data_IF_167089483875
#
_entry.id   IF_167089483875
#
_cell.length_a   1.000
_cell.length_b   1.000
_cell.length_c   1.000
_cell.angle_alpha   90.00
_cell.angle_beta   90.00
_cell.angle_gamma   90.00
#
_symmetry.space_group_name_H-M   'P 1'
#
loop_
_entity.id
_entity.type
_entity.pdbx_description
1 polymer ?
#
# COMPACT_ATOMS: atom_id res chain seq x y z
N UNK A 1 -30.32 -1.08 26.80
CA UNK A 1 -29.16 -0.92 25.98
C UNK A 1 -27.97 -1.79 25.67
N UNK A 2 -27.74 -2.63 24.93
CA UNK A 2 -26.75 -3.77 24.85
C UNK A 2 -26.25 -2.91 23.84
N UNK A 3 -24.70 -2.71 24.62
CA UNK A 3 -23.15 -1.88 23.97
C UNK A 3 -22.69 -3.47 23.55
N UNK A 4 -22.62 -3.64 22.62
CA UNK A 4 -21.72 -4.51 21.95
C UNK A 4 -20.21 -3.99 21.21
N UNK A 5 -18.96 -4.61 22.64
CA UNK A 5 -18.51 -4.19 22.38
C UNK A 5 -17.74 -5.01 21.11
N UNK A 6 -17.60 -4.36 20.02
CA UNK A 6 -16.73 -5.02 19.06
C UNK A 6 -15.33 -4.84 19.16
N UNK A 7 -14.26 -5.25 18.77
CA UNK A 7 -13.38 -4.83 18.72
C UNK A 7 -12.61 -4.34 17.37
N UNK A 8 -13.05 -3.11 16.53
CA UNK A 8 -12.85 -2.81 15.15
C UNK A 8 -11.48 -2.70 14.78
N UNK A 9 -11.22 -3.75 13.91
CA UNK A 9 -9.68 -3.62 13.23
C UNK A 9 -9.30 -2.27 12.45
N UNK A 10 -8.34 -1.44 13.35
CA UNK A 10 -7.86 -0.32 12.35
C UNK A 10 -6.89 -0.65 11.92
N UNK A 11 -7.21 -0.33 10.48
CA UNK A 11 -6.36 -0.76 8.98
C UNK A 11 -5.55 0.64 9.00
N UNK A 12 -4.73 -0.01 9.02
CA UNK A 12 -3.50 0.96 8.84
C UNK A 12 -3.30 1.55 7.10
N UNK A 13 -3.04 2.74 7.34
CA UNK A 13 -3.05 3.31 5.88
C UNK A 13 -0.75 3.94 5.93
N UNK A 14 -0.71 3.39 5.01
CA UNK A 14 0.93 3.65 4.11
C UNK A 14 0.60 4.60 3.36
N UNK A 15 1.87 5.52 3.06
CA UNK A 15 1.69 7.06 2.46
C UNK A 15 2.95 7.62 1.58
N UNK A 16 3.04 6.59 0.68
CA UNK A 16 4.70 6.71 -0.03
C UNK A 16 4.51 7.52 -1.46
N UNK A 17 5.15 8.95 -0.92
CA UNK A 17 5.41 10.48 -1.54
C UNK A 17 6.73 10.23 -2.62
N UNK A 18 6.91 9.74 -3.62
CA UNK A 18 8.08 8.98 -4.15
C UNK A 18 8.01 9.19 -5.90
N UNK A 19 6.62 8.42 -6.44
CA UNK A 19 6.56 8.82 -7.88
C UNK A 19 6.62 10.30 -8.28
N UNK A 20 6.94 10.73 -9.10
CA UNK A 20 7.36 12.49 -9.54
C UNK A 20 5.69 12.13 -10.78
N UNK A 21 5.57 11.51 -11.59
CA UNK A 21 4.56 11.10 -12.37
C UNK A 21 2.74 10.29 -11.46
N UNK A 22 2.33 9.97 -12.57
CA UNK A 22 1.05 8.71 -12.51
C UNK A 22 1.77 7.52 -12.54
N UNK A 23 1.47 6.54 -11.19
CA UNK A 23 1.32 5.14 -11.26
C UNK A 23 0.57 4.73 -12.12
N UNK A 24 1.13 4.06 -12.76
CA UNK A 24 0.54 3.15 -13.59
C UNK A 24 0.19 1.91 -13.50
N UNK A 25 1.07 1.07 -12.89
CA UNK A 25 0.97 -0.38 -12.36
C UNK A 25 1.49 -0.58 -10.52
N UNK A 26 0.50 -1.42 -9.76
CA UNK A 26 1.24 -1.75 -8.65
C UNK A 26 1.16 -3.63 -8.81
N UNK A 27 1.79 -4.02 -7.91
CA UNK A 27 1.91 -5.72 -7.70
C UNK A 27 2.30 -5.76 -6.03
N UNK A 28 1.98 -7.20 -6.12
CA UNK A 28 2.51 -7.93 -4.68
C UNK A 28 3.36 -8.92 -4.67
N UNK A 29 4.90 -9.03 -3.83
CA UNK A 29 4.99 -10.36 -3.95
C UNK A 29 4.01 -11.11 -2.87
N UNK A 30 4.18 -12.56 -3.48
CA UNK A 30 3.35 -13.38 -3.35
C UNK A 30 3.22 -13.81 -1.96
N UNK A 31 4.31 -13.59 -1.27
CA UNK A 31 4.18 -13.85 0.42
C UNK A 31 3.94 -12.41 1.27
N UNK A 32 4.04 -11.61 0.76
CA UNK A 32 3.91 -10.00 0.98
C UNK A 32 4.58 -8.99 1.77
N UNK A 33 6.24 -9.65 1.47
CA UNK A 33 6.79 -9.15 2.51
C UNK A 33 7.48 -7.31 1.76
N UNK A 34 6.79 -7.72 0.29
CA UNK A 34 7.03 -6.87 -0.38
C UNK A 34 6.13 -6.13 -1.73
N UNK A 35 6.20 -5.12 -1.65
CA UNK A 35 5.56 -4.38 -3.48
C UNK A 35 5.94 -3.65 -3.56
N UNK A 36 5.81 -3.54 -5.71
CA UNK A 36 6.15 -2.26 -6.15
C UNK A 36 5.41 -1.77 -7.19
N UNK A 37 5.66 -0.19 -7.38
CA UNK A 37 4.42 0.44 -8.35
C UNK A 37 5.69 1.06 -9.44
N UNK A 38 4.65 1.03 -10.36
CA UNK A 38 5.40 1.34 -11.82
C UNK A 38 5.00 3.31 -12.18
N UNK A 39 6.14 4.03 -12.78
CA UNK A 39 5.38 5.50 -12.72
C UNK A 39 5.32 5.57 -14.41
N UNK A 40 4.59 6.63 -14.64
CA UNK A 40 4.99 7.39 -16.18
C UNK A 40 6.81 8.34 -15.44
N UNK A 41 6.89 8.51 -14.33
CA UNK A 41 7.97 9.17 -14.37
C UNK A 41 9.30 8.10 -14.48
N UNK A 42 8.91 7.13 -15.29
CA UNK A 42 10.67 5.78 -16.00
C UNK A 42 10.69 5.18 -15.20
N UNK A 43 10.21 4.99 -13.40
CA UNK A 43 10.57 4.53 -12.57
C UNK A 43 9.63 3.18 -11.82
N UNK A 44 10.30 1.82 -11.38
CA UNK A 44 9.89 1.47 -10.80
C UNK A 44 10.48 0.91 -9.15
N UNK A 45 9.33 1.20 -8.32
CA UNK A 45 10.01 1.21 -6.89
C UNK A 45 9.38 0.35 -6.00
N UNK A 46 10.23 -0.52 -5.00
CA UNK A 46 10.04 -1.08 -4.32
C UNK A 46 9.99 -0.92 -3.07
N UNK A 47 8.48 -1.77 -2.06
CA UNK A 47 8.45 -1.16 -0.91
C UNK A 47 7.89 -2.16 -0.12
N UNK A 48 8.86 -2.32 1.14
CA UNK A 48 8.71 -2.78 2.61
C UNK A 48 7.23 -3.04 2.75
N UNK A 49 6.59 -4.23 3.43
CA UNK A 49 5.26 -4.17 4.20
C UNK A 49 5.38 -4.75 5.26
#
# INVERSE_FOLDING_TARGET
MVVVSGHWFELQVLTYDSHTNNVMAVGFQCEGNWMYSGSEDGTVKIWDL
#
